data_IF_699624632733
#
_entry.id   IF_699624632733
#
_cell.length_a   1.000
_cell.length_b   1.000
_cell.length_c   1.000
_cell.angle_alpha   90.00
_cell.angle_beta   90.00
_cell.angle_gamma   90.00
#
_symmetry.space_group_name_H-M   'P 1'
#
loop_
_entity.id
_entity.type
_entity.pdbx_description
1 polymer ?
#
# COMPACT_ATOMS: atom_id res chain seq x y z
N UNK A 1 -9.70 -15.98 -8.09
CA UNK A 1 -10.64 -16.42 -7.12
C UNK A 1 -9.05 -16.44 -6.10
N UNK A 2 -8.89 -15.40 -5.73
CA UNK A 2 -7.82 -15.16 -4.64
C UNK A 2 -7.28 -15.95 -3.16
N UNK A 3 -5.88 -16.21 -3.56
CA UNK A 3 -5.76 -17.60 -2.90
C UNK A 3 -5.81 -17.43 -1.22
N UNK A 4 -6.39 -18.07 -0.48
CA UNK A 4 -6.80 -18.69 0.63
C UNK A 4 -5.31 -18.42 1.62
N UNK A 5 -4.26 -18.59 1.10
CA UNK A 5 -3.32 -18.23 2.24
C UNK A 5 -2.43 -17.13 1.70
N UNK A 6 -3.15 -16.18 0.95
CA UNK A 6 -2.72 -14.91 -0.01
C UNK A 6 -3.31 -13.87 0.89
N UNK A 7 -4.45 -13.85 1.05
CA UNK A 7 -5.39 -13.53 1.85
C UNK A 7 -5.32 -13.50 3.50
N UNK A 8 -4.92 -14.80 3.78
CA UNK A 8 -4.32 -14.64 5.33
C UNK A 8 -3.60 -14.21 5.72
N UNK A 9 -2.37 -13.74 4.84
CA UNK A 9 -1.64 -12.66 4.90
C UNK A 9 -1.67 -11.40 4.78
N UNK A 10 -2.75 -10.97 4.03
CA UNK A 10 -2.84 -9.74 3.98
C UNK A 10 -3.58 -9.15 4.68
N UNK A 11 -4.76 -10.11 5.46
CA UNK A 11 -5.33 -9.34 6.83
C UNK A 11 -4.45 -9.07 8.21
N UNK A 12 -3.49 -10.20 8.47
CA UNK A 12 -2.69 -10.11 9.23
C UNK A 12 -1.21 -9.27 9.18
N UNK A 13 -1.31 -8.81 8.01
CA UNK A 13 0.10 -8.17 7.57
C UNK A 13 -0.06 -6.71 8.01
N UNK A 14 0.63 -5.70 8.80
CA UNK A 14 0.50 -4.28 9.04
C UNK A 14 0.45 -3.56 8.10
N UNK A 15 0.66 -3.89 7.09
CA UNK A 15 0.56 -3.11 5.50
C UNK A 15 1.67 -3.82 4.64
N UNK A 16 1.14 -3.73 2.86
CA UNK A 16 2.20 -4.24 2.49
C UNK A 16 2.60 -2.86 1.49
N UNK A 17 3.71 -3.18 1.86
CA UNK A 17 4.84 -2.18 0.96
C UNK A 17 5.53 -2.41 -0.77
N UNK A 18 5.18 -1.67 -1.90
CA UNK A 18 5.41 -1.66 -3.17
C UNK A 18 6.00 -0.87 -3.78
N UNK A 19 7.24 -1.22 -3.60
CA UNK A 19 8.52 -0.35 -3.90
C UNK A 19 8.77 -0.22 -5.58
N UNK A 20 7.93 -1.17 -6.73
CA UNK A 20 8.52 -1.81 -7.90
C UNK A 20 8.39 -0.18 -9.09
N UNK A 21 9.58 -0.22 -9.86
CA UNK A 21 9.60 1.10 -10.51
C UNK A 21 8.54 1.23 -12.05
N UNK A 22 8.09 -0.20 -12.48
CA UNK A 22 7.16 -0.26 -13.58
C UNK A 22 5.97 -1.30 -12.78
N UNK A 23 5.06 -0.63 -13.17
CA UNK A 23 3.18 -1.05 -12.57
C UNK A 23 3.03 -1.67 -13.54
N UNK A 24 2.73 -3.48 -13.73
CA UNK A 24 2.24 -3.74 -14.80
C UNK A 24 0.31 -4.00 -14.37
N UNK A 25 0.30 -3.20 -15.48
CA UNK A 25 -1.59 -3.42 -14.87
C UNK A 25 -2.64 -3.09 -13.65
N UNK A 26 -1.53 -3.02 -12.46
CA UNK A 26 -2.06 -2.67 -11.25
C UNK A 26 -2.84 -3.52 -10.13
N UNK A 27 -2.64 -4.59 -11.36
CA UNK A 27 -3.42 -5.97 -10.79
C UNK A 27 -3.17 -6.22 -8.91
N UNK A 28 -1.92 -6.13 -8.32
CA UNK A 28 -1.27 -6.24 -7.48
C UNK A 28 -1.92 -5.49 -5.77
N UNK A 29 -2.69 -3.80 -6.34
CA UNK A 29 -2.79 -3.11 -5.68
C UNK A 29 -3.94 -3.22 -5.22
N UNK A 30 -5.30 -3.76 -5.07
CA UNK A 30 -6.84 -4.12 -5.44
C UNK A 30 -7.25 -5.19 -4.26
N UNK A 31 -6.32 -6.68 -4.14
CA UNK A 31 -6.45 -7.56 -3.14
C UNK A 31 -6.33 -7.11 -2.22
N UNK A 32 -4.90 -6.82 -1.57
CA UNK A 32 -4.51 -6.45 -0.27
C UNK A 32 -6.01 -5.20 0.78
N UNK A 33 -6.27 -4.35 -0.52
CA UNK A 33 -7.34 -3.24 -0.18
C UNK A 33 -8.56 -3.92 0.21
N UNK A 34 -8.87 -4.78 -0.54
CA UNK A 34 -10.34 -5.60 -0.22
C UNK A 34 -9.96 -6.75 0.90
N UNK A 35 -8.75 -6.97 1.44
CA UNK A 35 -8.02 -7.36 2.55
C UNK A 35 -8.10 -6.54 4.01
N UNK A 36 -8.48 -5.25 3.62
CA UNK A 36 -8.10 -4.04 5.00
C UNK A 36 -6.79 -4.14 5.39
N UNK A 37 -5.87 -4.70 4.07
CA UNK A 37 -4.28 -4.21 4.35
C UNK A 37 -3.75 -3.08 4.01
N UNK A 38 -3.35 -2.21 4.81
CA UNK A 38 -3.14 -0.67 4.18
C UNK A 38 -1.79 -1.41 3.38
N UNK A 39 -1.77 -0.46 2.70
CA UNK A 39 -0.75 -0.39 1.01
C UNK A 39 0.06 0.68 1.62
N UNK A 40 1.20 0.85 1.18
CA UNK A 40 2.30 2.12 0.74
C UNK A 40 3.05 2.15 -0.40
N UNK A 41 2.50 2.75 -2.12
CA UNK A 41 3.59 2.38 -2.93
C UNK A 41 4.15 3.80 -3.33
N UNK A 42 5.24 3.39 -4.20
CA UNK A 42 6.18 4.82 -5.10
C UNK A 42 5.41 5.46 -5.35
N UNK A 43 4.87 6.59 -5.27
CA UNK A 43 4.01 7.49 -6.06
C UNK A 43 5.05 7.64 -7.80
N UNK A 44 3.58 7.23 -8.15
CA UNK A 44 3.83 7.26 -9.57
C UNK A 44 2.26 8.27 -10.15
N UNK A 45 2.52 8.63 -11.63
CA UNK A 45 1.23 9.17 -12.05
C UNK A 45 0.40 8.69 -12.12
N UNK A 46 0.09 7.09 -12.53
CA UNK A 46 -0.63 6.13 -12.84
C UNK A 46 -1.51 5.96 -11.57
N UNK A 47 -0.18 5.81 -10.56
CA UNK A 47 -1.21 5.04 -9.30
C UNK A 47 -1.85 5.93 -8.27
N UNK A 48 -1.37 6.62 -8.38
CA UNK A 48 -2.06 8.23 -7.53
C UNK A 48 -3.23 8.81 -8.06
N UNK A 49 -3.39 8.11 -9.55
CA UNK A 49 -4.79 8.30 -9.90
C UNK A 49 -5.84 6.91 -9.53
N UNK A 50 -5.17 5.76 -9.82
CA UNK A 50 -5.73 4.85 -9.40
C UNK A 50 -6.53 4.44 -8.16
N UNK A 51 -5.32 5.25 -6.56
CA UNK A 51 -5.40 4.78 -5.43
C UNK A 51 -6.08 5.91 -4.65
N UNK A 52 -5.99 6.96 -5.20
CA UNK A 52 -6.47 8.19 -5.01
C UNK A 52 -6.03 8.46 -3.46
N UNK A 53 -6.75 8.43 -2.54
CA UNK A 53 -6.98 8.62 -0.62
C UNK A 53 -6.52 7.37 -0.72
N UNK A 54 -6.84 6.41 -0.99
CA UNK A 54 -7.17 4.72 -0.32
C UNK A 54 -5.42 4.04 0.00
N UNK A 55 -4.61 5.18 -0.22
CA UNK A 55 -3.20 4.22 0.32
C UNK A 55 -1.88 5.50 0.39
N UNK A 56 -0.87 4.94 1.05
CA UNK A 56 0.34 5.98 1.68
C UNK A 56 0.80 6.16 0.54
N UNK A 57 1.78 6.95 -0.17
CA UNK A 57 1.73 7.29 -1.19
C UNK A 57 3.69 7.97 -0.38
N UNK A 58 5.07 7.19 -1.02
CA UNK A 58 5.84 7.99 -0.70
C UNK A 58 7.46 8.48 -2.53
N UNK A 59 7.82 9.15 -2.06
CA UNK A 59 8.51 9.83 -3.38
C UNK A 59 9.49 8.60 -4.15
N UNK A 60 9.62 8.54 -5.19
CA UNK A 60 10.37 8.18 -6.06
C UNK A 60 12.06 8.20 -5.84
N UNK A 61 12.52 7.12 -5.43
CA UNK A 61 14.31 7.12 -4.82
C UNK A 61 14.44 7.69 -3.77
N UNK A 62 13.26 8.02 -2.63
CA UNK A 62 13.60 8.83 -1.44
C UNK A 62 13.05 7.26 -0.43
N UNK A 63 14.54 7.26 -0.13
CA UNK A 63 14.33 6.29 1.26
C UNK A 63 14.04 6.19 2.49
N UNK A 64 13.95 7.92 2.65
CA UNK A 64 13.82 8.33 3.99
C UNK A 64 12.05 8.81 3.97
N UNK A 65 11.66 8.71 2.66
CA UNK A 65 10.12 9.43 2.71
C UNK A 65 9.92 7.83 2.52
N UNK A 66 10.45 6.59 2.18
CA UNK A 66 9.84 5.46 2.39
C UNK A 66 9.40 4.75 3.98
N UNK A 67 11.13 5.17 4.80
CA UNK A 67 10.57 4.73 6.36
C UNK A 67 9.96 6.29 6.80
N UNK A 68 10.06 6.95 6.58
CA UNK A 68 8.85 7.94 7.24
C UNK A 68 7.43 7.86 7.07
N UNK A 69 6.81 7.16 6.20
CA UNK A 69 5.91 6.43 5.50
C UNK A 69 5.20 5.23 6.17
N UNK A 70 6.06 4.40 6.23
CA UNK A 70 6.08 3.30 7.11
C UNK A 70 6.13 3.62 8.07
N UNK A 71 6.58 4.13 9.16
CA UNK A 71 6.55 4.38 10.84
C UNK A 71 5.22 4.96 10.99
N UNK A 72 4.57 5.74 10.21
CA UNK A 72 2.87 6.68 10.15
C UNK A 72 2.63 5.83 10.00
N UNK A 73 2.49 4.81 9.11
CA UNK A 73 1.07 3.32 8.80
C UNK A 73 1.77 2.27 10.13
N UNK A 74 2.35 2.73 10.37
CA UNK A 74 2.52 1.26 11.73
C UNK A 74 2.17 2.03 12.94
N UNK A 75 2.59 3.43 13.30
CA UNK A 75 2.29 4.27 14.53
C UNK A 75 1.03 4.34 14.62
N UNK A 76 0.27 5.17 13.51
CA UNK A 76 -1.02 5.64 13.66
C UNK A 76 -2.21 5.28 13.16
N UNK A 77 -2.73 4.16 13.66
CA UNK A 77 -4.04 4.12 13.80
C UNK A 77 -5.04 4.53 13.14
N UNK A 78 -5.12 5.81 13.69
CA UNK A 78 -6.22 6.56 12.46
C UNK A 78 -5.94 6.51 11.23
N UNK A 79 -4.51 6.94 11.22
CA UNK A 79 -3.98 7.31 9.63
C UNK A 79 -4.40 5.78 9.16
N UNK A 80 -4.08 4.52 9.34
CA UNK A 80 -4.36 3.27 8.64
C UNK A 80 -5.70 3.52 8.25
N UNK A 81 -6.98 3.75 9.36
CA UNK A 81 -8.47 3.75 9.30
C UNK A 81 -8.78 4.49 8.08
N UNK A 82 -7.98 5.64 7.82
CA UNK A 82 -8.93 6.19 6.98
C UNK A 82 -7.94 6.01 5.42
N UNK A 83 -7.25 4.95 5.33
CA UNK A 83 -6.70 4.76 4.20
C UNK A 83 -7.25 3.45 3.37
N UNK A 84 -8.59 2.94 4.07
CA UNK A 84 -9.07 2.08 3.47
C UNK A 84 -10.39 1.65 2.40
#
# INVERSE_FOLDING_TARGET
MLNSLLKTLYRNAQALIYTSRYEGFGLPTLEPMECQCPVIFRLTSSLSELVGDAASLFEPDSVDGLVNTMEIVVEDSEHRASID
#
